data_IF_501786587946
#
_entry.id   IF_501786587946
#
_cell.length_a   1.000
_cell.length_b   1.000
_cell.length_c   1.000
_cell.angle_alpha   90.00
_cell.angle_beta   90.00
_cell.angle_gamma   90.00
#
_symmetry.space_group_name_H-M   'P 1'
#
loop_
_entity.id
_entity.type
_entity.pdbx_description
1 polymer ?
#
# COMPACT_ATOMS: atom_id res chain seq x y z
N UNK A 1 9.75 -26.66 21.26
CA UNK A 1 9.90 -27.16 22.62
C UNK A 1 9.33 -27.59 23.58
N UNK A 2 8.12 -26.42 23.98
CA UNK A 2 7.67 -26.69 24.92
C UNK A 2 6.56 -27.83 24.94
N UNK A 3 5.88 -28.67 24.11
CA UNK A 3 5.40 -29.77 23.58
C UNK A 3 6.02 -31.05 24.62
N UNK A 4 7.58 -31.22 24.52
CA UNK A 4 8.22 -31.63 24.30
C UNK A 4 7.93 -32.48 26.47
N UNK A 5 8.25 -31.11 26.92
CA UNK A 5 8.36 -31.13 28.49
C UNK A 5 6.82 -31.49 29.33
N UNK A 6 5.44 -31.03 28.50
CA UNK A 6 4.46 -30.94 29.15
C UNK A 6 4.24 -32.97 29.11
N UNK A 7 5.02 -33.77 27.68
CA UNK A 7 4.86 -35.13 27.80
C UNK A 7 5.82 -35.34 28.65
N UNK A 8 6.42 -34.73 29.65
CA UNK A 8 7.65 -35.56 30.07
C UNK A 8 7.33 -35.53 31.64
N UNK A 9 7.88 -37.21 32.06
CA UNK A 9 6.91 -37.32 33.99
C UNK A 9 7.64 -36.53 34.40
N UNK A 10 8.66 -35.93 34.37
CA UNK A 10 8.83 -34.47 35.70
C UNK A 10 8.37 -33.36 35.30
N UNK A 11 7.23 -32.99 34.54
CA UNK A 11 6.36 -31.93 34.24
C UNK A 11 6.14 -30.91 35.41
N UNK A 12 5.92 -31.63 36.77
CA UNK A 12 5.30 -31.04 38.02
C UNK A 12 6.58 -30.90 39.29
N UNK A 13 7.87 -30.68 38.54
CA UNK A 13 9.05 -30.89 39.05
C UNK A 13 9.65 -28.98 39.19
N UNK A 14 9.21 -28.22 40.37
CA UNK A 14 9.45 -27.06 40.10
C UNK A 14 10.95 -26.95 39.50
N UNK A 15 12.14 -27.83 40.34
CA UNK A 15 13.70 -27.42 39.93
C UNK A 15 13.46 -28.17 38.76
N UNK A 16 13.21 -29.31 38.18
CA UNK A 16 13.69 -29.05 36.59
C UNK A 16 12.87 -28.05 35.94
N UNK A 17 11.79 -27.53 36.25
CA UNK A 17 11.02 -26.16 35.50
C UNK A 17 11.65 -25.40 35.35
N UNK A 18 12.69 -25.04 36.22
CA UNK A 18 13.78 -23.11 36.51
C UNK A 18 14.67 -23.88 35.24
N UNK A 19 14.99 -25.07 35.71
CA UNK A 19 16.49 -25.52 35.06
C UNK A 19 15.93 -25.28 33.33
N UNK A 20 15.34 -25.85 33.16
CA UNK A 20 14.49 -25.89 31.48
C UNK A 20 14.16 -24.76 31.09
N UNK A 21 13.65 -23.29 31.85
CA UNK A 21 13.33 -21.97 31.39
C UNK A 21 14.62 -21.24 31.66
N UNK A 22 15.75 -21.35 31.95
CA UNK A 22 17.29 -20.89 31.76
C UNK A 22 17.42 -21.35 30.74
N UNK A 23 17.30 -22.59 30.58
CA UNK A 23 18.03 -23.50 29.10
C UNK A 23 17.10 -22.92 27.81
N UNK A 24 15.81 -22.78 27.99
CA UNK A 24 14.85 -22.15 27.31
C UNK A 24 15.22 -20.50 27.00
N UNK A 25 15.10 -19.53 27.89
CA UNK A 25 15.68 -18.79 27.72
C UNK A 25 17.33 -18.41 27.19
N UNK A 26 18.13 -19.23 27.30
CA UNK A 26 19.58 -19.13 26.72
C UNK A 26 19.48 -19.24 25.21
N UNK A 27 18.21 -20.39 24.50
CA UNK A 27 18.42 -20.92 23.41
C UNK A 27 17.18 -19.76 23.12
N UNK A 28 16.62 -18.66 22.84
CA UNK A 28 16.08 -17.27 22.67
C UNK A 28 16.98 -16.46 22.40
N UNK A 29 17.86 -16.12 23.76
CA UNK A 29 19.17 -15.51 23.63
C UNK A 29 19.85 -15.94 22.06
N UNK A 30 20.76 -16.75 22.31
CA UNK A 30 21.19 -17.37 20.78
C UNK A 30 20.67 -17.10 19.69
N UNK A 31 19.34 -17.16 19.39
CA UNK A 31 18.68 -16.96 18.18
C UNK A 31 18.02 -15.63 18.08
N UNK A 32 18.30 -14.97 18.99
CA UNK A 32 17.87 -13.29 19.01
C UNK A 32 18.92 -12.82 18.44
N UNK A 33 20.18 -13.03 18.95
CA UNK A 33 21.46 -12.91 18.56
C UNK A 33 22.03 -13.19 17.32
N UNK A 34 21.57 -14.39 16.70
CA UNK A 34 21.61 -14.91 15.42
C UNK A 34 20.90 -13.88 14.37
N UNK A 35 19.40 -13.38 14.62
CA UNK A 35 18.47 -12.92 14.19
C UNK A 35 19.46 -11.35 14.48
N UNK A 36 20.26 -10.80 14.98
CA UNK A 36 20.80 -9.78 15.06
C UNK A 36 21.82 -9.97 14.09
N UNK A 37 22.86 -10.95 14.03
CA UNK A 37 23.92 -11.24 13.17
C UNK A 37 23.22 -11.22 11.82
N UNK A 38 22.75 -11.71 11.44
CA UNK A 38 21.85 -11.68 10.42
C UNK A 38 21.34 -10.70 9.65
N UNK A 39 20.26 -9.55 10.89
CA UNK A 39 20.12 -8.42 10.17
C UNK A 39 21.32 -7.19 10.20
N UNK A 40 22.54 -7.25 11.06
CA UNK A 40 23.61 -6.89 10.34
C UNK A 40 24.82 -7.38 9.44
N UNK A 41 24.42 -8.37 8.91
CA UNK A 41 25.48 -9.03 7.50
C UNK A 41 24.24 -8.29 6.67
N UNK A 42 25.20 -7.71 5.63
CA UNK A 42 25.10 -6.99 4.53
C UNK A 42 25.26 -7.96 2.92
N UNK A 43 24.16 -9.20 3.91
CA UNK A 43 23.66 -10.15 2.93
C UNK A 43 22.50 -9.89 2.33
N UNK A 44 22.45 -8.80 1.56
CA UNK A 44 20.53 -8.25 1.05
C UNK A 44 19.90 -10.09 0.92
N UNK A 45 19.06 -10.47 1.64
CA UNK A 45 17.99 -11.69 1.29
C UNK A 45 17.44 -11.14 0.28
N UNK A 46 17.05 -12.08 -0.51
CA UNK A 46 16.37 -11.83 -1.85
C UNK A 46 14.61 -11.99 -1.13
N UNK A 47 14.31 -12.98 0.25
CA UNK A 47 13.55 -12.39 1.01
C UNK A 47 13.14 -10.90 1.52
N UNK A 48 14.28 -10.31 1.29
CA UNK A 48 13.55 -8.48 1.66
C UNK A 48 14.13 -7.88 1.12
N UNK A 49 14.69 -8.10 -0.38
CA UNK A 49 14.93 -7.12 -1.58
C UNK A 49 14.03 -7.86 -2.62
N UNK A 50 13.59 -8.74 -2.35
CA UNK A 50 13.28 -9.05 -3.87
C UNK A 50 14.26 -9.28 -4.97
N UNK A 51 13.72 -9.50 -6.09
CA UNK A 51 15.01 -9.55 -7.50
C UNK A 51 15.66 -8.79 -7.05
N UNK A 52 17.13 -8.21 -7.95
CA UNK A 52 17.70 -7.16 -8.19
C UNK A 52 17.43 -6.60 -9.25
N UNK A 53 17.16 -5.35 -9.05
CA UNK A 53 16.53 -4.13 -9.98
C UNK A 53 17.68 -4.12 -10.77
N UNK A 54 17.63 -4.47 -12.01
CA UNK A 54 18.41 -4.31 -13.03
C UNK A 54 18.91 -2.34 -13.77
N UNK A 55 17.52 -1.75 -13.47
CA UNK A 55 17.08 -0.24 -14.11
C UNK A 55 18.18 1.10 -13.26
N UNK A 56 18.94 1.58 -13.98
CA UNK A 56 19.44 2.88 -13.29
C UNK A 56 19.10 4.30 -14.41
N UNK A 57 19.14 4.97 -13.51
CA UNK A 57 19.17 6.25 -14.32
C UNK A 57 17.44 6.28 -15.28
N UNK A 58 17.79 6.97 -16.20
CA UNK A 58 16.58 6.89 -17.25
C UNK A 58 15.98 6.16 -17.40
N UNK A 59 16.44 5.00 -17.34
CA UNK A 59 15.11 3.67 -17.08
C UNK A 59 14.42 3.17 -16.22
N UNK A 60 14.82 3.51 -15.20
CA UNK A 60 14.00 3.49 -13.89
C UNK A 60 12.02 4.60 -14.03
N UNK A 61 12.34 5.32 -14.30
CA UNK A 61 10.75 6.08 -14.28
C UNK A 61 9.95 5.19 -15.10
N UNK A 62 9.83 4.99 -16.70
CA UNK A 62 9.25 4.60 -17.49
C UNK A 62 8.89 2.98 -16.89
N UNK A 63 9.94 2.16 -16.46
CA UNK A 63 9.80 0.75 -15.54
C UNK A 63 9.05 0.87 -14.58
N UNK A 64 8.81 1.73 -13.85
CA UNK A 64 8.15 1.87 -12.58
C UNK A 64 6.83 2.03 -12.59
N UNK A 65 6.31 3.13 -13.98
CA UNK A 65 4.91 3.17 -14.54
C UNK A 65 4.36 2.18 -15.27
N UNK A 66 5.70 1.66 -15.50
CA UNK A 66 4.65 0.04 -16.46
C UNK A 66 4.75 -0.83 -15.36
N UNK A 67 5.39 -1.08 -14.13
CA UNK A 67 5.28 -2.07 -13.22
C UNK A 67 3.74 -1.93 -12.60
N UNK A 68 3.59 -0.47 -12.42
CA UNK A 68 2.45 0.13 -11.55
C UNK A 68 1.03 0.00 -12.70
N UNK A 69 0.95 0.28 -13.90
CA UNK A 69 0.24 -0.75 -14.79
C UNK A 69 -0.18 -2.11 -14.74
N UNK A 70 0.75 -2.64 -15.04
CA UNK A 70 0.99 -4.06 -15.14
C UNK A 70 -0.13 -4.74 -13.88
N UNK A 71 0.51 -4.53 -12.40
CA UNK A 71 -0.02 -4.70 -11.20
C UNK A 71 -1.54 -4.50 -11.42
N UNK A 72 -1.67 -3.45 -11.77
CA UNK A 72 -3.34 -3.29 -11.56
C UNK A 72 -4.39 -4.26 -12.36
N UNK A 73 -3.35 -4.25 -13.82
CA UNK A 73 -4.24 -5.27 -14.70
C UNK A 73 -4.47 -6.65 -14.25
N UNK A 74 -3.18 -6.99 -13.41
CA UNK A 74 -3.23 -7.71 -12.45
C UNK A 74 -4.45 -8.26 -11.81
N UNK A 75 -4.19 -7.58 -10.80
CA UNK A 75 -5.55 -7.22 -9.64
C UNK A 75 -6.95 -7.15 -10.17
N UNK A 76 -6.81 -6.28 -11.65
CA UNK A 76 -7.90 -6.25 -11.85
C UNK A 76 -8.70 -7.51 -12.65
N UNK A 77 -7.68 -8.58 -13.30
CA UNK A 77 -8.19 -9.76 -13.95
C UNK A 77 -8.60 -11.00 -12.65
N UNK A 78 -7.71 -10.70 -11.29
CA UNK A 78 -8.06 -11.55 -10.42
C UNK A 78 -8.78 -11.20 -9.67
N UNK A 79 -9.25 -10.15 -9.67
CA UNK A 79 -11.02 -9.76 -8.83
C UNK A 79 -11.98 -10.25 -9.87
N UNK A 80 -12.15 -9.97 -11.31
CA UNK A 80 -12.87 -10.11 -11.92
C UNK A 80 -13.46 -11.80 -12.23
N UNK A 81 -11.81 -12.43 -12.11
CA UNK A 81 -12.15 -14.05 -12.36
C UNK A 81 -12.93 -14.60 -11.00
N UNK A 82 -12.47 -13.91 -9.93
CA UNK A 82 -13.76 -14.33 -8.70
C UNK A 82 -14.71 -13.16 -7.96
N UNK A 83 -15.32 -12.71 -9.70
CA UNK A 83 -16.55 -11.95 -9.19
C UNK A 83 -16.27 -10.52 -8.30
N UNK A 84 -15.12 -10.36 -8.17
CA UNK A 84 -14.78 -9.02 -6.97
C UNK A 84 -14.48 -7.73 -8.08
N UNK A 85 -15.45 -6.97 -7.71
CA UNK A 85 -15.37 -5.10 -8.09
C UNK A 85 -13.67 -4.98 -7.45
N UNK A 86 -12.78 -4.60 -8.63
CA UNK A 86 -11.90 -3.68 -8.20
C UNK A 86 -11.87 -2.17 -9.30
N UNK A 87 -11.52 -1.25 -8.25
CA UNK A 87 -11.25 0.23 -8.71
C UNK A 87 -9.56 0.22 -8.21
N UNK A 88 -8.95 0.75 -9.14
CA UNK A 88 -7.77 1.45 -8.95
C UNK A 88 -7.88 3.18 -8.25
N UNK A 89 -7.20 3.78 -7.47
CA UNK A 89 -7.55 4.94 -7.48
C UNK A 89 -5.98 5.57 -7.44
N UNK A 90 -5.63 6.62 -7.83
CA UNK A 90 -4.77 7.18 -7.92
C UNK A 90 -4.73 8.47 -6.80
N UNK A 91 -4.33 8.56 -5.39
CA UNK A 91 -4.15 9.00 -4.79
C UNK A 91 -3.42 11.09 -4.66
N UNK A 92 -4.21 11.59 -3.76
CA UNK A 92 -3.67 12.89 -3.97
C UNK A 92 -2.37 13.01 -3.44
N UNK A 93 -1.88 13.81 -3.93
CA UNK A 93 -0.17 14.34 -3.73
C UNK A 93 0.24 15.84 -3.44
N UNK A 94 0.76 15.78 -2.46
CA UNK A 94 0.90 17.82 -2.59
C UNK A 94 2.14 18.25 -3.80
N UNK A 95 2.69 17.36 -3.83
CA UNK A 95 3.93 17.86 -5.46
C UNK A 95 2.92 17.87 -6.49
N UNK A 96 1.63 17.32 -6.74
CA UNK A 96 1.33 17.23 -7.63
C UNK A 96 0.55 19.26 -8.09
N UNK A 97 0.85 19.74 -9.44
CA UNK A 97 0.22 20.89 -9.33
C UNK A 97 -1.00 21.32 -9.40
N UNK A 98 -1.38 22.15 -8.45
CA UNK A 98 -2.20 23.22 -8.32
C UNK A 98 -3.74 21.48 -8.02
N UNK A 99 -3.15 20.81 -6.71
CA UNK A 99 -3.88 19.93 -6.59
C UNK A 99 -4.29 19.83 -5.22
N UNK A 100 -3.66 21.05 -4.39
CA UNK A 100 -4.35 21.85 -3.37
C UNK A 100 -3.58 23.33 -3.14
N UNK A 101 -4.56 24.00 -3.13
CA UNK A 101 -3.87 25.16 -2.09
C UNK A 101 -3.68 25.00 -0.59
N UNK A 102 -1.94 25.44 -0.92
CA UNK A 102 -1.18 24.92 0.44
C UNK A 102 -0.89 26.51 0.99
N UNK A 103 -1.01 26.71 1.91
CA UNK A 103 -0.70 27.77 2.73
C UNK A 103 0.54 27.89 3.43
N UNK A 104 1.15 29.07 3.68
CA UNK A 104 2.42 29.02 4.41
C UNK A 104 3.11 28.10 5.32
N UNK A 105 2.01 27.75 6.41
CA UNK A 105 2.36 27.33 7.58
C UNK A 105 2.33 25.45 7.25
N UNK A 106 1.66 24.89 6.15
CA UNK A 106 1.19 23.69 5.84
C UNK A 106 2.42 23.24 5.15
N UNK A 107 2.85 24.26 4.15
CA UNK A 107 4.10 24.45 3.29
C UNK A 107 5.75 24.05 4.38
N UNK A 108 5.76 24.75 5.34
CA UNK A 108 7.11 24.51 6.05
C UNK A 108 6.88 23.59 6.75
N UNK A 109 6.00 22.28 6.69
CA UNK A 109 6.33 21.03 7.44
C UNK A 109 5.80 20.03 5.64
N UNK A 110 4.73 20.41 5.05
CA UNK A 110 4.58 19.48 4.03
C UNK A 110 5.59 19.42 3.11
N UNK A 111 6.00 20.65 2.95
CA UNK A 111 6.94 20.43 1.36
C UNK A 111 8.50 20.70 1.91
N UNK A 112 8.92 19.79 1.68
CA UNK A 112 10.65 19.36 1.12
C UNK A 112 11.28 19.19 -0.14
N UNK A 113 12.11 20.10 -0.58
CA UNK A 113 12.62 19.68 -2.16
C UNK A 113 13.72 19.17 -1.82
N UNK A 114 14.40 18.78 -0.33
CA UNK A 114 15.46 18.23 -0.43
C UNK A 114 15.75 16.89 -0.18
N UNK A 115 14.38 16.31 0.17
CA UNK A 115 14.63 15.16 0.25
C UNK A 115 13.87 14.09 -0.83
N UNK A 116 14.05 14.54 -2.36
CA UNK A 116 14.60 14.02 -3.74
C UNK A 116 12.87 13.37 -4.09
N UNK A 117 11.82 13.34 -3.19
CA UNK A 117 11.00 12.72 -3.09
C UNK A 117 10.20 13.73 -4.47
N UNK A 118 10.18 15.33 -4.26
CA UNK A 118 9.26 15.26 -5.13
C UNK A 118 9.36 15.89 -6.68
N UNK A 119 10.44 16.15 -6.75
CA UNK A 119 11.32 16.21 -8.46
C UNK A 119 10.32 14.75 -9.34
N UNK A 120 10.64 13.81 -8.19
CA UNK A 120 9.94 12.57 -8.78
C UNK A 120 8.34 12.33 -8.87
N UNK A 121 7.95 13.07 -8.12
CA UNK A 121 6.48 12.88 -8.03
C UNK A 121 5.53 13.89 -9.23
N UNK A 122 6.57 15.08 -9.35
CA UNK A 122 6.51 15.85 -10.53
C UNK A 122 6.44 15.05 -11.60
N UNK A 123 7.35 14.35 -11.95
CA UNK A 123 7.51 13.97 -13.07
C UNK A 123 6.85 12.71 -13.05
N UNK A 124 6.70 11.76 -12.26
CA UNK A 124 6.20 10.38 -12.38
C UNK A 124 4.23 10.41 -12.59
N UNK A 125 3.36 11.78 -12.16
CA UNK A 125 1.94 11.74 -11.52
C UNK A 125 1.26 12.15 -12.63
N UNK A 126 1.96 12.87 -14.29
CA UNK A 126 1.50 12.95 -15.28
C UNK A 126 1.45 11.80 -16.11
N UNK A 127 2.60 11.10 -15.59
CA UNK A 127 2.39 9.43 -16.53
C UNK A 127 1.44 8.59 -16.10
N UNK A 128 1.24 8.79 -14.74
CA UNK A 128 0.30 7.33 -14.15
C UNK A 128 -1.07 7.87 -14.25
N UNK A 129 -1.62 9.46 -14.72
CA UNK A 129 -2.53 9.83 -14.99
C UNK A 129 -2.99 9.36 -16.20
N UNK A 130 -2.16 9.48 -17.32
CA UNK A 130 -2.09 8.98 -18.35
C UNK A 130 -2.21 7.37 -18.40
N UNK A 131 -1.62 6.53 -17.78
CA UNK A 131 -1.73 5.12 -17.86
C UNK A 131 -3.02 4.88 -16.81
N UNK A 132 -2.97 5.43 -16.05
CA UNK A 132 -4.71 5.45 -15.58
C UNK A 132 -5.85 5.97 -16.95
N UNK A 133 -6.04 6.07 -17.94
CA UNK A 133 -7.01 6.75 -18.67
C UNK A 133 -6.27 5.17 -19.62
N UNK A 134 -5.31 5.28 -20.30
CA UNK A 134 -5.21 3.93 -20.79
C UNK A 134 -5.81 2.37 -20.02
N UNK A 135 -5.67 2.58 -18.84
CA UNK A 135 -5.98 1.39 -18.38
C UNK A 135 -7.76 1.01 -18.14
N UNK A 136 -8.34 2.03 -17.97
CA UNK A 136 -10.01 2.68 -18.25
C UNK A 136 -10.51 2.13 -19.83
N UNK A 137 -9.27 2.75 -20.65
CA UNK A 137 -10.25 2.10 -21.88
C UNK A 137 -9.74 0.54 -22.03
N UNK A 138 -9.34 -0.10 -21.10
CA UNK A 138 -8.73 -1.16 -21.36
C UNK A 138 -10.34 -1.99 -20.57
N UNK A 139 -11.05 -1.31 -20.00
CA UNK A 139 -11.85 -1.91 -18.70
C UNK A 139 -11.48 -2.38 -17.16
N UNK A 140 -10.40 -1.85 -16.86
CA UNK A 140 -10.21 -1.41 -15.71
C UNK A 140 -10.61 -0.64 -15.21
N UNK A 141 -11.42 -0.35 -14.34
CA UNK A 141 -12.36 0.60 -13.57
C UNK A 141 -11.31 1.30 -12.43
N UNK A 142 -10.60 2.98 -12.90
CA UNK A 142 -9.36 3.56 -12.57
C UNK A 142 -10.62 4.68 -11.60
N UNK A 143 -9.59 5.42 -11.01
CA UNK A 143 -10.63 7.07 -10.61
C UNK A 143 -8.86 7.77 -10.60
N UNK A 144 -8.96 8.65 -10.54
CA UNK A 144 -8.04 9.93 -10.41
C UNK A 144 -8.36 10.73 -9.50
N UNK A 145 -7.94 10.69 -8.47
CA UNK A 145 -8.37 11.32 -6.82
C UNK A 145 -7.07 12.54 -7.14
N UNK A 146 -6.32 12.69 -7.32
CA UNK A 146 -5.60 13.94 -7.16
C UNK A 146 -5.55 15.23 -7.29
N UNK A 147 -6.81 15.45 -7.69
CA UNK A 147 -7.50 16.98 -7.55
C UNK A 147 -8.99 16.74 -6.48
N UNK A 148 -8.80 15.79 -5.54
CA UNK A 148 -10.02 15.85 -4.00
C UNK A 148 -9.58 16.72 -3.19
N UNK A 149 -8.88 18.04 -3.06
CA UNK A 149 -8.32 18.72 -2.05
C UNK A 149 -8.29 19.65 -3.03
N UNK A 150 -8.40 20.13 -4.23
CA UNK A 150 -8.25 21.61 -5.07
C UNK A 150 -8.39 22.59 -4.80
N UNK A 151 -9.86 22.49 -3.44
CA UNK A 151 -10.32 23.93 -3.23
C UNK A 151 -10.53 23.76 -1.72
N UNK A 152 -10.03 23.24 -1.04
CA UNK A 152 -9.87 22.79 0.08
C UNK A 152 -8.03 23.66 0.77
N UNK A 153 -8.38 24.78 1.05
CA UNK A 153 -7.57 25.79 2.17
C UNK A 153 -7.08 25.05 3.71
N UNK A 154 -7.85 24.07 4.22
CA UNK A 154 -7.48 23.89 5.96
C UNK A 154 -6.45 22.86 5.30
N UNK A 155 -5.26 22.79 6.27
CA UNK A 155 -4.12 21.67 6.61
C UNK A 155 -4.94 20.85 6.09
N UNK A 156 -4.65 19.92 5.32
CA UNK A 156 -4.84 18.23 5.45
C UNK A 156 -3.37 17.36 5.50
N UNK A 157 -2.62 17.63 4.63
CA UNK A 157 -0.88 17.10 4.90
C UNK A 157 -0.24 17.02 6.48
N UNK A 158 0.17 16.08 6.73
CA UNK A 158 0.94 16.30 8.01
C UNK A 158 2.51 15.67 8.23
N UNK A 159 3.24 15.45 6.73
CA UNK A 159 4.69 15.81 6.30
C UNK A 159 4.67 15.90 4.99
N UNK A 160 6.66 15.72 4.24
CA UNK A 160 6.62 15.64 3.24
C UNK A 160 6.44 14.46 2.64
N UNK A 161 5.75 13.21 2.54
CA UNK A 161 5.35 12.02 2.46
C UNK A 161 4.06 11.98 2.21
N UNK A 162 3.32 12.96 1.66
CA UNK A 162 1.56 12.47 1.66
C UNK A 162 1.22 11.85 2.81
N UNK A 163 1.41 12.10 3.84
CA UNK A 163 0.14 11.32 4.68
C UNK A 163 -0.54 12.37 5.31
N UNK A 164 -1.79 12.06 5.71
CA UNK A 164 -3.17 12.84 5.67
C UNK A 164 -3.48 12.86 7.25
N UNK A 165 -3.86 14.07 7.56
CA UNK A 165 -4.81 14.36 9.33
C UNK A 165 -6.45 12.98 9.07
N UNK A 166 -7.04 13.54 9.87
CA UNK A 166 -8.02 12.60 9.72
C UNK A 166 -9.13 12.89 8.90
N UNK A 167 -9.02 14.39 8.61
CA UNK A 167 -9.96 14.94 7.36
C UNK A 167 -9.78 14.79 6.26
N UNK A 168 -7.94 14.69 5.73
CA UNK A 168 -7.84 14.60 4.61
C UNK A 168 -8.71 12.96 4.19
N UNK A 169 -8.14 12.27 5.76
CA UNK A 169 -8.58 10.73 5.57
C UNK A 169 -10.39 10.64 5.09
N UNK A 170 -10.89 11.38 5.38
CA UNK A 170 -12.47 11.29 5.21
C UNK A 170 -12.65 11.96 3.88
N UNK A 171 -12.04 13.14 3.79
CA UNK A 171 -12.16 13.48 2.29
C UNK A 171 -11.98 12.85 0.87
N UNK A 172 -10.94 11.79 0.95
CA UNK A 172 -10.30 10.98 0.27
C UNK A 172 -11.46 9.81 0.17
N UNK A 173 -12.01 9.50 1.82
CA UNK A 173 -12.49 8.27 1.71
C UNK A 173 -14.31 8.35 0.74
N UNK A 174 -14.47 9.86 1.10
CA UNK A 174 -15.80 10.24 0.71
C UNK A 174 -16.30 10.36 -0.86
N UNK A 175 -14.59 10.52 -1.65
CA UNK A 175 -14.84 11.18 -2.94
C UNK A 175 -14.35 9.18 -3.39
N UNK A 176 -13.69 8.30 -2.71
CA UNK A 176 -13.70 6.58 -3.29
C UNK A 176 -14.72 6.16 -2.81
N UNK A 177 -15.39 6.37 -1.95
CA UNK A 177 -16.63 5.31 -1.93
C UNK A 177 -18.07 6.39 -2.93
N UNK A 178 -18.27 7.22 -3.20
CA UNK A 178 -18.83 8.23 -4.00
C UNK A 178 -18.48 7.35 -5.62
N UNK A 179 -17.11 7.15 -6.50
CA UNK A 179 -17.00 6.57 -7.23
C UNK A 179 -17.52 4.78 -7.04
N UNK A 180 -17.42 4.19 -6.24
CA UNK A 180 -17.53 3.06 -5.97
C UNK A 180 -18.98 2.26 -6.11
N UNK A 181 -20.05 3.62 -5.21
CA UNK A 181 -21.08 2.90 -5.48
C UNK A 181 -21.85 2.99 -7.11
N UNK A 182 -20.88 4.61 -7.85
CA UNK A 182 -21.30 4.61 -9.40
C UNK A 182 -20.96 3.21 -9.80
N UNK A 183 -19.93 2.73 -9.85
CA UNK A 183 -20.09 1.15 -10.20
C UNK A 183 -21.02 0.06 -10.05
N UNK A 184 -21.36 -0.16 -8.34
CA UNK A 184 -22.24 -0.91 -8.17
C UNK A 184 -23.31 -0.51 -8.72
N UNK A 185 -23.55 0.62 -8.86
CA UNK A 185 -25.20 1.46 -9.88
C UNK A 185 -25.12 0.43 -11.06
N UNK A 186 -23.73 0.72 -11.48
CA UNK A 186 -23.60 0.11 -13.35
C UNK A 186 -23.43 -1.12 -12.99
N UNK A 187 -23.16 -1.56 -12.41
CA UNK A 187 -22.97 -3.61 -12.54
C UNK A 187 -24.63 -3.81 -11.92
N UNK A 188 -25.42 -3.19 -11.22
CA UNK A 188 -27.05 -3.89 -10.88
C UNK A 188 -27.43 -3.46 -11.70
N UNK A 189 -27.64 -2.76 -13.18
CA UNK A 189 -28.18 -2.33 -14.27
C UNK A 189 -27.76 -3.27 -15.29
N UNK A 190 -26.37 -4.12 -15.28
CA UNK A 190 -25.86 -4.71 -16.16
C UNK A 190 -26.34 -6.12 -16.06
N UNK A 191 -26.55 -6.65 -14.76
CA UNK A 191 -27.00 -7.83 -14.48
C UNK A 191 -28.67 -8.27 -14.98
N UNK A 192 -29.38 -8.60 -15.58
CA UNK A 192 -30.56 -9.32 -15.95
C UNK A 192 -31.15 -9.69 -14.59
N UNK A 193 -32.21 -8.84 -14.87
CA UNK A 193 -32.83 -9.88 -13.40
C UNK A 193 -33.23 -11.01 -13.78
N UNK A 194 -33.08 -12.10 -13.53
CA UNK A 194 -32.92 -13.36 -13.22
C UNK A 194 -34.45 -13.59 -12.83
N UNK A 195 -34.92 -13.88 -13.64
CA UNK A 195 -36.58 -14.17 -13.43
C UNK A 195 -36.84 -15.52 -12.48
N UNK A 196 -36.20 -15.10 -11.23
CA UNK A 196 -36.50 -15.98 -10.05
C UNK A 196 -37.45 -16.01 -8.78
N UNK A 197 -38.84 -15.61 -9.37
CA UNK A 197 -40.03 -14.88 -8.80
C UNK A 197 -41.21 -15.36 -9.30
N UNK A 198 -41.07 -17.00 -9.63
CA UNK A 198 -41.99 -17.65 -9.90
C UNK A 198 -41.73 -18.97 -9.66
N UNK A 199 -41.82 -19.66 -8.25
CA UNK A 199 -42.52 -21.21 -7.49
C UNK A 199 -43.44 -20.86 -6.47
#
# INVERSE_FOLDING_TARGET
MARSILASPFRWSSTLNLIWHFRDQSAIGELTDLGVIVSSSKRYSFTTHGPTNRFSGDELEPEVAAMWQRCSRQMHNLCKANGTLYLHVLQPNQYVPNSKPIGEAERLVCYSEYEGSAPFVRSMFPRLQELGLELQAEGVEFSDQTMVFATVEKPLYVDCWCHFNAEGHRLLGEAVADRLLQLLDKESFSKPRDADDQI
#
